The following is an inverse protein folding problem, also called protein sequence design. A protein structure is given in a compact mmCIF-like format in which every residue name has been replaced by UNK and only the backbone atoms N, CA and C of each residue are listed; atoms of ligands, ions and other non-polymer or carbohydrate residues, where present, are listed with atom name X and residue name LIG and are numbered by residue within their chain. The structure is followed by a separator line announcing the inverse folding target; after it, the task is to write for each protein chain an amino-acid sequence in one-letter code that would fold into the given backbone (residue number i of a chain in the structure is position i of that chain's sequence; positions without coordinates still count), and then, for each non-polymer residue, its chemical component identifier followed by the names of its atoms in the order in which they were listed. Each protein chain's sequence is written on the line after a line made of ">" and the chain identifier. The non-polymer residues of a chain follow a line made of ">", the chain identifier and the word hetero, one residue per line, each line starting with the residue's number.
data_IF_776660174143
#
_entry.id   IF_776660174143
#
_cell.length_a   1.000
_cell.length_b   1.000
_cell.length_c   1.000
_cell.angle_alpha   90.00
_cell.angle_beta   90.00
_cell.angle_gamma   90.00
#
_symmetry.space_group_name_H-M   'P 1'
#
loop_
_entity.id
_entity.type
_entity.pdbx_description
1 polymer ?
#
# COMPACT_ATOMS: atom_id res chain seq x y z
N UNK A 1 31.12 21.06 -31.62
CA UNK A 1 31.02 21.11 -30.35
C UNK A 1 29.45 20.64 -29.93
N UNK A 2 29.35 19.60 -29.71
CA UNK A 2 28.16 18.33 -29.38
C UNK A 2 27.16 19.05 -27.96
N UNK A 3 26.22 19.19 -28.11
CA UNK A 3 25.52 20.05 -27.09
C UNK A 3 25.12 18.79 -25.95
N UNK A 4 25.86 19.40 -24.92
CA UNK A 4 25.24 18.53 -23.58
C UNK A 4 24.01 18.58 -23.36
N UNK A 5 23.47 17.40 -23.49
CA UNK A 5 22.07 17.23 -22.74
C UNK A 5 22.38 17.11 -21.62
N UNK A 6 21.60 17.70 -21.18
CA UNK A 6 21.68 18.35 -19.44
C UNK A 6 20.90 16.97 -19.05
N UNK A 7 21.54 16.03 -18.21
CA UNK A 7 21.65 14.64 -17.71
C UNK A 7 20.98 15.26 -16.43
N UNK A 8 19.45 15.08 -16.26
CA UNK A 8 18.56 15.31 -15.51
C UNK A 8 18.45 14.06 -14.47
N UNK A 9 18.64 14.46 -13.02
CA UNK A 9 19.03 13.01 -12.40
C UNK A 9 17.73 12.44 -12.26
N UNK A 10 17.61 10.74 -12.60
CA UNK A 10 16.57 10.15 -12.00
C UNK A 10 15.66 10.60 -11.27
N UNK A 11 16.32 10.92 -10.01
CA UNK A 11 15.54 11.61 -9.06
C UNK A 11 14.42 12.55 -8.38
N UNK A 12 15.44 13.25 -9.45
CA UNK A 12 14.62 14.97 -9.76
C UNK A 12 13.71 14.79 -10.82
N UNK A 13 13.35 13.98 -11.75
CA UNK A 13 12.52 13.55 -12.75
C UNK A 13 11.20 12.92 -11.90
N UNK A 14 11.68 11.75 -11.13
CA UNK A 14 10.91 11.08 -9.92
C UNK A 14 9.80 12.07 -9.43
N UNK A 15 10.36 13.21 -8.96
CA UNK A 15 9.84 14.16 -8.11
C UNK A 15 9.21 15.05 -8.74
N UNK A 16 9.79 15.65 -9.56
CA UNK A 16 8.58 16.62 -10.55
C UNK A 16 7.75 15.74 -11.28
N UNK A 17 8.33 14.78 -12.20
CA UNK A 17 6.99 14.18 -12.51
C UNK A 17 5.89 13.18 -12.10
N UNK A 18 6.17 13.23 -10.33
CA UNK A 18 5.32 12.16 -9.74
C UNK A 18 4.43 13.13 -9.10
N UNK A 19 4.48 14.99 -8.91
CA UNK A 19 4.55 16.03 -8.16
C UNK A 19 2.49 15.91 -7.91
N UNK A 20 1.83 15.62 -9.15
CA UNK A 20 0.53 15.84 -9.42
C UNK A 20 -0.29 14.41 -9.04
N UNK A 21 0.32 13.24 -9.13
CA UNK A 21 0.22 11.89 -8.23
C UNK A 21 0.19 12.11 -7.29
N UNK A 22 0.88 12.66 -6.52
CA UNK A 22 1.60 12.49 -5.02
C UNK A 22 0.33 13.44 -4.78
N UNK A 23 0.16 14.53 -4.97
CA UNK A 23 -1.07 15.66 -4.47
C UNK A 23 -2.26 15.14 -4.83
N UNK A 24 -2.59 14.24 -5.75
CA UNK A 24 -4.13 14.02 -5.35
C UNK A 24 -4.60 12.50 -4.52
N UNK A 25 -3.01 11.80 -4.42
CA UNK A 25 -3.44 11.09 -3.26
C UNK A 25 -3.43 11.42 -2.02
N UNK A 26 -2.32 12.59 -1.63
CA UNK A 26 -2.73 13.13 -0.27
C UNK A 26 -3.88 13.86 0.12
N UNK A 27 -4.65 14.71 -0.73
CA UNK A 27 -6.40 15.40 -1.16
C UNK A 27 -7.10 14.44 -0.97
N UNK A 28 -7.10 12.62 -1.21
CA UNK A 28 -8.26 11.98 -1.38
C UNK A 28 -9.46 11.83 -0.03
N UNK A 29 -10.31 11.65 -0.11
CA UNK A 29 -11.41 11.19 0.66
C UNK A 29 -10.92 10.60 1.85
N UNK A 30 -10.30 9.38 1.76
CA UNK A 30 -9.72 8.63 2.39
C UNK A 30 -8.58 9.48 3.57
N UNK A 31 -7.39 9.83 2.81
CA UNK A 31 -6.38 11.05 3.30
C UNK A 31 -7.38 11.86 4.24
N UNK A 32 -8.02 13.11 4.00
CA UNK A 32 -8.68 14.03 4.77
C UNK A 32 -9.74 13.46 5.56
N UNK A 33 -10.27 12.27 5.57
CA UNK A 33 -11.02 11.59 6.86
C UNK A 33 -10.34 10.88 7.97
N UNK A 34 -8.94 10.31 7.54
CA UNK A 34 -8.00 9.88 8.40
C UNK A 34 -7.29 11.42 9.10
N UNK A 35 -6.85 12.26 8.25
CA UNK A 35 -6.49 13.60 8.82
C UNK A 35 -6.96 14.26 9.87
N UNK A 36 -8.53 14.34 10.06
CA UNK A 36 -9.97 14.69 10.47
C UNK A 36 -9.77 13.97 11.86
N UNK A 37 -9.18 12.64 12.21
CA UNK A 37 -9.35 11.72 12.90
C UNK A 37 -10.62 11.48 13.21
N UNK A 38 -11.52 11.14 12.41
CA UNK A 38 -12.74 10.45 12.25
C UNK A 38 -12.49 9.31 12.68
N UNK A 39 -13.02 8.20 13.41
CA UNK A 39 -12.72 7.46 13.98
C UNK A 39 -14.52 6.47 14.17
N UNK A 40 -14.57 6.38 12.76
CA UNK A 40 -15.80 5.58 12.74
C UNK A 40 -15.48 4.28 11.82
N UNK A 41 -16.18 3.12 12.64
CA UNK A 41 -16.03 1.40 12.59
C UNK A 41 -15.80 1.33 11.19
N UNK A 42 -16.87 2.00 9.78
CA UNK A 42 -16.23 2.00 8.51
C UNK A 42 -15.28 2.45 8.60
N UNK A 43 -14.11 3.48 8.59
CA UNK A 43 -12.81 4.02 8.59
C UNK A 43 -11.80 2.86 9.08
N UNK A 44 -12.49 2.03 9.80
CA UNK A 44 -10.99 1.50 10.75
C UNK A 44 -11.40 0.11 9.61
N UNK A 45 -12.56 0.26 9.37
CA UNK A 45 -12.47 -1.50 8.01
C UNK A 45 -11.76 -1.39 6.68
N UNK A 46 -11.67 0.14 6.22
CA UNK A 46 -11.36 0.54 5.32
C UNK A 46 -9.61 0.71 5.39
N UNK A 47 -9.56 0.97 6.61
CA UNK A 47 -7.67 0.62 7.27
C UNK A 47 -7.50 -0.60 6.94
N UNK A 48 -8.18 -1.55 7.30
CA UNK A 48 -7.86 -2.69 7.35
C UNK A 48 -7.82 -3.21 5.92
N UNK A 49 -8.20 -3.23 5.29
CA UNK A 49 -8.08 -3.66 3.83
C UNK A 49 -7.18 -3.36 3.08
N UNK A 50 -7.36 -1.63 3.47
CA UNK A 50 -5.42 -1.18 3.07
C UNK A 50 -4.60 -1.77 3.22
N UNK A 51 -4.17 -2.17 4.63
CA UNK A 51 -3.41 -2.79 4.84
C UNK A 51 -3.58 -4.23 4.98
N UNK A 52 -4.01 -4.79 4.33
CA UNK A 52 -4.17 -6.73 3.74
C UNK A 52 -3.72 -6.51 2.27
N UNK A 53 -4.28 -5.29 1.79
CA UNK A 53 -3.51 -4.84 0.25
C UNK A 53 -2.36 -4.74 0.47
N UNK A 54 -1.81 -3.61 1.10
CA UNK A 54 -0.25 -3.22 1.28
C UNK A 54 0.57 -4.89 1.81
N UNK A 55 0.31 -5.26 2.45
CA UNK A 55 0.95 -6.49 2.69
C UNK A 55 1.17 -7.30 1.10
N UNK A 56 0.11 -7.68 0.62
CA UNK A 56 0.44 -8.33 -0.69
C UNK A 56 1.38 -7.52 -1.62
N UNK A 57 1.41 -6.16 -2.18
CA UNK A 57 2.02 -5.41 -2.29
C UNK A 57 3.21 -5.27 -2.03
N UNK A 58 3.75 -5.24 -0.80
CA UNK A 58 4.86 -5.60 -0.35
C UNK A 58 5.57 -6.57 -0.82
N UNK A 59 4.67 -7.68 -0.18
CA UNK A 59 5.22 -8.97 -0.51
C UNK A 59 5.74 -8.98 -1.70
N UNK A 60 5.25 -9.08 -3.18
CA UNK A 60 5.22 -8.69 -4.06
C UNK A 60 6.61 -7.77 -4.76
N UNK A 61 6.67 -6.97 -4.15
CA UNK A 61 7.59 -5.88 -4.24
C UNK A 61 9.16 -6.40 -3.98
N UNK A 62 9.29 -6.93 -2.45
CA UNK A 62 9.85 -7.62 -1.71
C UNK A 62 10.56 -8.93 -2.37
N UNK A 63 9.85 -9.98 -3.31
CA UNK A 63 10.12 -10.99 -3.57
C UNK A 63 10.89 -10.57 -5.33
N UNK A 64 10.08 -9.60 -5.97
CA UNK A 64 11.26 -9.14 -6.79
C UNK A 64 12.12 -8.47 -7.17
N UNK A 65 12.45 -7.67 -5.67
CA UNK A 65 13.41 -6.96 -5.44
C UNK A 65 14.75 -8.12 -5.26
N UNK A 66 14.29 -8.82 -4.41
CA UNK A 66 15.60 -10.64 -4.25
C UNK A 66 15.37 -11.15 -5.43
N UNK A 67 14.35 -11.18 -6.12
CA UNK A 67 14.59 -11.61 -7.80
C UNK A 67 15.93 -11.16 -8.29
N UNK A 68 15.91 -9.75 -8.09
CA UNK A 68 16.51 -8.95 -9.11
C UNK A 68 17.87 -8.39 -8.33
N UNK A 69 18.25 -8.63 -7.20
CA UNK A 69 19.16 -7.76 -6.51
C UNK A 69 20.35 -7.71 -6.75
N UNK A 70 20.70 -8.66 -7.93
CA UNK A 70 22.15 -8.11 -8.77
C UNK A 70 21.70 -7.31 -9.79
N UNK A 71 20.70 -7.10 -10.38
CA UNK A 71 20.16 -6.22 -11.69
C UNK A 71 20.54 -4.43 -10.95
N UNK A 72 21.84 -4.42 -12.56
CA UNK A 72 22.56 -3.13 -12.32
C UNK A 72 21.30 -1.67 -12.00
N UNK A 73 20.29 -1.76 -12.15
CA UNK A 73 18.59 -0.84 -11.86
C UNK A 73 18.74 -0.92 -10.49
N UNK A 74 19.01 -1.95 -10.16
CA UNK A 74 17.99 -2.54 -8.75
C UNK A 74 19.23 -2.09 -7.65
N UNK A 75 20.40 -3.05 -7.82
CA UNK A 75 21.76 -3.45 -7.06
C UNK A 75 21.85 -2.14 -5.86
N UNK A 76 21.75 -0.64 -6.51
CA UNK A 76 21.89 0.27 -6.09
C UNK A 76 20.62 0.94 -4.85
N UNK A 77 19.51 0.29 -5.08
CA UNK A 77 18.31 0.84 -4.21
C UNK A 77 18.12 -0.13 -3.22
N UNK A 78 18.38 -1.52 -3.42
CA UNK A 78 18.28 -2.49 -2.95
C UNK A 78 18.88 -2.46 -1.17
N UNK A 79 17.58 -2.18 -0.09
CA UNK A 79 17.95 -2.00 1.03
C UNK A 79 16.88 -2.75 1.89
N UNK A 80 17.57 -3.92 1.88
CA UNK A 80 16.32 -4.87 3.05
C UNK A 80 15.59 -4.35 4.01
N UNK A 81 17.13 -4.72 4.64
CA UNK A 81 17.60 -4.38 6.59
C UNK A 81 15.98 -2.75 6.27
N UNK A 82 17.14 -1.61 5.77
CA UNK A 82 16.12 -0.28 6.20
C UNK A 82 14.68 -0.82 5.55
N UNK A 83 14.26 -0.95 4.58
CA UNK A 83 13.16 -0.71 3.85
C UNK A 83 11.93 -1.60 3.65
N UNK A 84 12.17 -3.37 4.16
CA UNK A 84 11.38 -4.39 4.02
C UNK A 84 10.39 -3.64 4.95
N UNK A 85 9.09 -4.12 4.60
CA UNK A 85 7.68 -3.84 5.54
C UNK A 85 6.93 -5.24 5.16
N UNK A 86 7.00 -5.93 4.77
CA UNK A 86 6.33 -7.23 4.80
C UNK A 86 6.00 -7.70 6.10
N UNK A 87 7.00 -8.27 6.89
CA UNK A 87 7.30 -8.79 8.44
C UNK A 87 6.48 -7.91 9.27
N UNK A 88 6.64 -6.28 8.96
CA UNK A 88 6.20 -5.63 9.83
C UNK A 88 4.34 -5.78 9.73
N UNK A 89 4.40 -5.74 8.56
CA UNK A 89 2.87 -5.54 7.57
C UNK A 89 2.23 -6.93 8.28
N UNK A 90 2.71 -8.23 8.01
CA UNK A 90 1.88 -9.75 8.70
C UNK A 90 1.75 -9.22 10.41
N UNK A 91 2.90 -8.90 11.02
CA UNK A 91 3.00 -8.54 12.55
C UNK A 91 1.59 -7.74 12.79
N UNK A 92 1.66 -6.73 12.03
CA UNK A 92 0.44 -5.45 12.43
C UNK A 92 -0.46 -5.89 11.77
N UNK A 93 -1.33 -7.00 11.09
CA UNK A 93 -2.34 -8.14 10.67
C UNK A 93 -2.34 -8.35 12.03
N UNK A 94 -1.73 -9.75 12.68
CA UNK A 94 -2.27 -10.55 13.06
C UNK A 94 -2.52 -9.96 14.37
N UNK A 95 -1.71 -8.71 15.42
CA UNK A 95 -2.07 -7.86 15.99
C UNK A 95 -3.31 -7.29 16.18
N UNK A 96 -4.36 -7.04 14.98
CA UNK A 96 -5.81 -6.28 14.55
C UNK A 96 -6.26 -7.92 14.54
N UNK A 97 -6.21 -8.73 13.60
CA UNK A 97 -7.21 -9.41 13.27
C UNK A 97 -7.05 -11.04 13.51
N UNK A 98 -5.70 -11.58 14.45
CA UNK A 98 -5.69 -12.91 14.90
C UNK A 98 -4.62 -13.70 13.37
N UNK A 99 -4.73 -14.51 13.33
CA UNK A 99 -4.18 -15.88 12.72
C UNK A 99 -4.60 -16.12 11.64
N UNK A 100 -5.74 -15.68 11.15
CA UNK A 100 -6.62 -16.19 10.28
C UNK A 100 -6.61 -15.33 8.68
N UNK A 101 -5.69 -13.74 8.95
CA UNK A 101 -6.35 -12.56 8.12
C UNK A 101 -5.71 -12.61 6.68
N UNK A 102 -4.97 -13.55 6.51
CA UNK A 102 -4.40 -13.84 4.84
C UNK A 102 -5.58 -13.80 4.18
N UNK A 103 -6.37 -15.19 4.56
CA UNK A 103 -7.40 -15.21 4.08
C UNK A 103 -8.34 -14.56 3.17
N UNK A 104 -8.58 -13.51 3.70
CA UNK A 104 -9.65 -12.42 3.76
C UNK A 104 -9.43 -11.16 2.51
N UNK A 105 -8.19 -11.51 1.54
CA UNK A 105 -8.41 -10.24 0.74
C UNK A 105 -7.69 -10.76 -0.65
N UNK A 106 -8.22 -10.40 -1.79
CA UNK A 106 -7.98 -11.04 -2.81
C UNK A 106 -6.86 -10.14 -3.76
N UNK A 107 -5.77 -10.83 -4.24
CA UNK A 107 -4.77 -10.47 -4.78
C UNK A 107 -5.08 -8.82 -6.14
N UNK A 108 -4.40 -8.11 -5.80
CA UNK A 108 -5.01 -6.50 -6.77
C UNK A 108 -4.30 -6.31 -7.77
N UNK A 109 -4.69 -5.47 -8.99
CA UNK A 109 -3.95 -5.26 -10.45
C UNK A 109 -2.44 -4.96 -9.83
N UNK A 110 -2.35 -3.95 -9.11
CA UNK A 110 -0.98 -3.40 -8.64
C UNK A 110 0.39 -4.87 -8.19
N UNK A 111 -0.29 -5.84 -7.45
CA UNK A 111 0.00 -7.06 -7.12
C UNK A 111 0.72 -7.71 -8.54
N UNK A 112 0.13 -7.45 -9.41
CA UNK A 112 -0.16 -8.56 -10.81
C UNK A 112 0.95 -7.72 -11.80
N UNK A 113 1.08 -6.12 -11.63
CA UNK A 113 1.55 -5.42 -12.65
C UNK A 113 2.96 -5.45 -11.67
N UNK A 114 3.52 -5.35 -10.59
CA UNK A 114 4.76 -5.59 -9.71
C UNK A 114 5.77 -6.79 -10.04
N UNK A 115 4.92 -8.01 -10.41
CA UNK A 115 5.40 -9.46 -10.62
C UNK A 115 5.69 -9.42 -12.38
N UNK A 116 4.74 -8.41 -12.90
CA UNK A 116 4.85 -8.52 -14.48
C UNK A 116 6.22 -7.53 -15.01
N UNK A 117 6.76 -6.48 -13.89
CA UNK A 117 8.04 -6.21 -14.38
C UNK A 117 9.01 -6.16 -13.49
N UNK A 118 8.67 -6.87 -12.66
CA UNK A 118 9.93 -7.39 -11.79
C UNK A 118 10.10 -8.98 -12.90
N UNK A 119 9.62 -9.48 -13.78
CA UNK A 119 9.95 -11.01 -14.24
C UNK A 119 10.37 -10.25 -15.89
N UNK A 120 9.90 -8.94 -16.28
CA UNK A 120 10.26 -8.70 -17.48
C UNK A 120 11.11 -7.63 -18.15
N UNK A 121 10.75 -6.36 -17.37
CA UNK A 121 10.90 -5.20 -17.29
C UNK A 121 12.31 -4.79 -15.93
N UNK A 122 12.99 -5.70 -15.25
CA UNK A 122 13.31 -5.43 -13.49
C UNK A 122 13.86 -4.10 -13.28
N UNK A 123 13.99 -2.84 -14.55
CA UNK A 123 13.95 -1.36 -14.45
C UNK A 123 12.93 -0.51 -13.78
N UNK A 124 11.71 -1.27 -14.40
CA UNK A 124 10.73 -0.50 -14.00
C UNK A 124 10.10 -0.37 -12.20
N UNK A 125 10.45 -1.63 -11.69
CA UNK A 125 10.53 -2.22 -10.55
C UNK A 125 11.02 -0.49 -9.40
N UNK A 126 12.09 0.02 -9.99
CA UNK A 126 12.58 1.16 -9.66
C UNK A 126 11.13 1.88 -9.08
N UNK A 127 10.43 2.48 -10.13
CA UNK A 127 8.89 2.97 -9.80
C UNK A 127 8.34 2.90 -8.24
N UNK A 128 8.02 1.51 -8.25
CA UNK A 128 7.36 1.32 -7.83
C UNK A 128 7.92 1.58 -6.23
N UNK A 129 9.22 0.79 -5.99
CA UNK A 129 9.90 1.00 -4.86
C UNK A 129 9.68 2.45 -4.13
N UNK A 130 9.98 3.29 -5.36
CA UNK A 130 10.03 4.74 -5.19
C UNK A 130 8.74 5.42 -4.35
N UNK A 131 7.51 4.84 -5.00
CA UNK A 131 6.49 5.56 -4.86
C UNK A 131 6.01 5.11 -3.41
N UNK A 132 6.55 4.03 -3.28
CA UNK A 132 6.25 3.02 -1.84
C UNK A 132 7.25 3.75 -0.76
N UNK A 133 8.36 3.18 -0.53
CA UNK A 133 9.42 3.56 0.17
C UNK A 133 9.96 5.04 0.59
N UNK A 134 9.69 5.80 -0.16
CA UNK A 134 10.07 7.67 -0.24
C UNK A 134 8.25 8.16 0.31
N UNK A 135 7.32 7.92 0.22
CA UNK A 135 5.97 7.77 0.61
C UNK A 135 6.35 7.41 1.86
N UNK A 136 6.16 6.72 2.37
CA UNK A 136 6.25 6.32 4.20
C UNK A 136 7.16 7.03 5.03
N UNK A 137 8.37 7.09 4.05
CA UNK A 137 9.36 7.94 4.83
C UNK A 137 8.74 9.45 4.95
N UNK A 138 8.30 9.46 4.48
CA UNK A 138 7.71 10.96 4.15
C UNK A 138 6.26 11.63 4.82
N UNK A 139 5.86 10.45 4.63
CA UNK A 139 4.10 10.92 5.38
C UNK A 139 4.10 10.00 6.65
N UNK A 140 4.61 8.64 6.25
CA UNK A 140 4.56 7.90 7.49
C UNK A 140 4.75 7.93 8.72
N UNK A 141 5.53 9.08 9.55
CA UNK A 141 5.15 9.71 10.76
C UNK A 141 3.92 9.97 11.69
N UNK A 142 3.71 10.82 10.39
CA UNK A 142 1.96 11.21 10.65
C UNK A 142 1.54 11.01 10.64
N UNK A 143 0.98 9.86 9.81
CA UNK A 143 -0.05 8.75 9.87
C UNK A 143 -0.48 7.69 10.87
N UNK A 144 1.43 7.19 11.87
CA UNK A 144 1.47 7.03 12.84
C UNK A 144 0.99 7.45 13.93
N UNK A 145 0.98 8.81 14.05
CA UNK A 145 0.72 10.10 14.96
C UNK A 145 -0.43 9.53 15.57
N UNK A 146 -1.13 10.00 13.96
CA UNK A 146 -2.52 9.95 14.02
C UNK A 146 -3.07 8.28 14.28
N UNK A 147 -2.58 7.45 13.35
CA UNK A 147 -3.20 6.28 14.13
C UNK A 147 -2.88 5.52 15.75
N UNK A 148 -2.10 6.14 16.38
CA UNK A 148 -2.04 6.27 17.98
C UNK A 148 -2.84 6.74 18.51
N UNK A 149 -3.47 7.74 18.59
CA UNK A 149 -4.21 8.97 18.81
C UNK A 149 -5.42 7.49 18.37
N UNK A 150 -6.07 7.95 16.98
CA UNK A 150 -7.47 7.39 16.68
C UNK A 150 -7.67 6.11 17.75
N UNK A 151 -6.54 4.89 17.44
CA UNK A 151 -6.98 3.96 17.87
C UNK A 151 -6.25 3.63 19.71
N UNK A 152 -5.71 4.64 20.07
CA UNK A 152 -5.38 4.44 21.51
C UNK A 152 -4.47 2.81 21.45
N UNK A 153 -3.44 2.97 20.64
CA UNK A 153 -2.67 1.85 20.57
C UNK A 153 -1.35 2.25 21.91
N UNK A 154 -1.27 0.90 22.24
CA UNK A 154 0.20 0.56 23.28
C UNK A 154 1.78 1.30 22.90
N UNK A 155 2.20 2.18 23.75
CA UNK A 155 3.37 2.69 23.59
C UNK A 155 4.48 1.54 23.09
N UNK A 156 4.34 0.17 23.31
CA UNK A 156 5.27 -0.73 22.43
C UNK A 156 5.13 -0.69 21.43
N UNK A 157 4.30 0.06 20.86
CA UNK A 157 4.48 -0.03 18.90
C UNK A 157 3.59 -1.22 17.77
N UNK A 158 2.88 -1.97 19.25
CA UNK A 158 2.23 -3.14 18.31
C UNK A 158 1.12 -2.59 17.36
N UNK A 159 0.57 -3.01 16.34
CA UNK A 159 -0.25 -2.58 15.10
C UNK A 159 1.01 -1.09 14.85
N UNK A 160 1.62 -0.86 14.85
CA UNK A 160 1.83 0.04 13.99
C UNK A 160 3.31 -0.06 13.37
N UNK A 161 4.18 -1.38 13.38
CA UNK A 161 5.23 -1.89 12.99
C UNK A 161 6.06 -1.11 11.55
N UNK A 162 4.56 -1.18 10.49
CA UNK A 162 4.70 -0.68 9.64
C UNK A 162 5.10 0.67 9.18
N UNK A 163 5.12 1.53 10.29
CA UNK A 163 5.72 3.03 10.41
C UNK A 163 6.84 3.00 11.01
N UNK A 164 7.21 1.92 11.37
CA UNK A 164 8.88 1.84 12.62
C UNK A 164 10.15 1.08 11.71
N UNK A 165 11.31 2.03 11.32
CA UNK A 165 12.24 1.66 10.60
C UNK A 165 13.37 1.56 11.67
N UNK A 166 13.25 0.43 12.03
CA UNK A 166 14.44 0.10 12.88
C UNK A 166 16.19 0.46 12.74
N UNK A 167 16.32 -0.06 11.32
CA UNK A 167 17.20 0.53 10.64
C UNK A 167 17.96 1.73 9.98
N UNK A 168 16.69 2.87 10.19
CA UNK A 168 16.69 3.94 9.76
C UNK A 168 16.94 5.34 11.25
N UNK A 169 17.99 5.55 11.31
CA UNK A 169 18.17 6.43 12.32
C UNK A 169 17.77 7.99 12.16
N UNK A 170 17.58 8.61 10.42
CA UNK A 170 17.17 9.41 10.41
C UNK A 170 16.62 9.37 8.77
N UNK A 171 15.40 10.00 8.67
CA UNK A 171 14.58 9.79 7.61
C UNK A 171 14.83 10.54 6.76
N UNK A 172 15.33 11.99 7.22
CA UNK A 172 15.81 12.72 6.04
C UNK A 172 17.03 12.10 5.58
N UNK A 173 18.11 12.29 6.24
CA UNK A 173 19.50 11.32 5.66
C UNK A 173 19.20 10.26 4.75
N UNK A 174 18.68 9.12 5.21
CA UNK A 174 18.05 8.29 4.45
C UNK A 174 17.40 8.41 2.85
N UNK A 175 16.30 9.49 2.85
CA UNK A 175 15.99 10.20 1.54
C UNK A 175 17.13 10.25 0.67
N UNK A 176 18.10 10.89 1.30
CA UNK A 176 19.11 11.68 0.65
C UNK A 176 19.71 10.77 0.20
N UNK A 177 20.91 9.87 0.92
CA UNK A 177 20.71 8.20 0.54
C UNK A 177 19.92 7.60 -0.80
N UNK A 178 19.23 7.76 -0.39
CA UNK A 178 18.50 6.49 -1.52
C UNK A 178 18.36 7.62 -2.69
N UNK A 179 17.63 8.77 -3.01
CA UNK A 179 18.36 9.67 -3.92
C UNK A 179 19.35 10.08 -4.55
N UNK A 180 20.49 9.94 -3.67
CA UNK A 180 21.96 9.63 -4.65
C UNK A 180 22.09 8.70 -5.24
N UNK A 181 21.84 7.74 -4.72
CA UNK A 181 21.95 6.05 -5.39
C UNK A 181 20.86 5.85 -6.25
N UNK A 182 19.77 6.50 -6.39
CA UNK A 182 18.91 6.49 -7.78
C UNK A 182 19.73 7.02 -9.03
N UNK A 183 20.20 8.00 -8.55
CA UNK A 183 21.47 9.12 -9.47
C UNK A 183 22.54 7.94 -10.11
N UNK A 184 23.07 6.71 -9.06
CA UNK A 184 23.79 6.18 -10.16
C UNK A 184 23.13 4.75 -10.75
N UNK A 185 22.53 4.94 -11.43
CA UNK A 185 21.54 3.79 -12.07
C UNK A 185 21.87 5.04 -13.38
N UNK A 186 22.88 4.68 -14.14
CA UNK A 186 23.34 4.84 -15.29
C UNK A 186 22.41 4.38 -16.49
N UNK A 187 21.31 5.11 -16.73
CA UNK A 187 20.41 5.04 -18.07
C UNK A 187 20.18 5.81 -19.10
N UNK A 188 19.63 5.32 -20.47
CA UNK A 188 19.08 6.44 -21.04
C UNK A 188 17.92 7.68 -20.93
N UNK A 189 18.09 8.75 -21.48
CA UNK A 189 16.84 9.40 -21.07
C UNK A 189 15.36 8.93 -21.46
N UNK A 190 15.36 8.20 -22.63
CA UNK A 190 14.15 7.17 -22.71
C UNK A 190 13.75 6.08 -21.38
N UNK A 191 14.61 5.64 -20.99
CA UNK A 191 14.42 4.63 -19.87
C UNK A 191 14.46 5.29 -18.62
N UNK A 192 14.43 6.98 -18.31
CA UNK A 192 14.42 7.66 -17.18
C UNK A 192 12.75 7.97 -17.33
N UNK A 193 12.02 8.36 -18.40
CA UNK A 193 10.72 8.42 -19.11
C UNK A 193 10.13 7.44 -18.26
N UNK A 194 10.31 6.24 -18.90
CA UNK A 194 9.24 5.64 -18.90
C UNK A 194 9.43 5.25 -17.48
N UNK A 195 10.16 4.94 -16.91
CA UNK A 195 10.76 5.16 -15.02
C UNK A 195 9.55 6.27 -14.32
N UNK A 196 9.72 7.23 -14.78
CA UNK A 196 8.59 8.35 -14.24
C UNK A 196 7.44 7.61 -14.90
N UNK A 197 7.09 7.04 -15.60
CA UNK A 197 5.78 6.89 -16.50
C UNK A 197 5.17 5.68 -15.47
N UNK A 198 5.60 4.82 -14.95
CA UNK A 198 5.53 3.72 -14.29
C UNK A 198 5.26 3.94 -13.03
N UNK A 199 6.02 5.07 -12.27
CA UNK A 199 5.92 5.52 -11.54
C UNK A 199 4.56 6.68 -10.88
N UNK A 200 3.92 7.14 -12.31
CA UNK A 200 2.87 7.76 -12.12
C UNK A 200 1.76 6.69 -12.13
N UNK A 201 1.68 5.50 -12.87
CA UNK A 201 1.09 4.39 -12.64
C UNK A 201 1.00 3.67 -11.00
N UNK A 202 2.14 3.31 -10.71
CA UNK A 202 2.02 3.08 -9.00
C UNK A 202 1.16 3.86 -7.69
N UNK A 203 1.18 5.37 -8.70
CA UNK A 203 -0.12 5.92 -7.89
C UNK A 203 -1.32 6.15 -8.05
N UNK A 204 -1.77 6.25 -9.86
CA UNK A 204 -2.92 5.26 -9.47
C UNK A 204 -3.42 4.08 -9.42
N UNK A 205 -2.39 3.06 -9.33
CA UNK A 205 -2.57 1.94 -8.61
C UNK A 205 -2.74 2.10 -7.11
N UNK A 206 -1.99 3.22 -6.23
CA UNK A 206 -2.33 3.28 -4.83
C UNK A 206 -3.91 3.94 -4.58
N UNK A 207 -4.34 4.82 -5.61
CA UNK A 207 -5.52 5.60 -5.64
C UNK A 207 -6.74 4.34 -5.97
N UNK A 208 -6.35 3.79 -6.79
CA UNK A 208 -6.94 2.40 -7.18
C UNK A 208 -7.32 1.67 -5.54
N UNK A 209 -6.58 0.93 -4.90
CA UNK A 209 -6.87 0.08 -3.92
C UNK A 209 -7.29 0.61 -2.49
N UNK A 210 -7.31 2.23 -2.77
CA UNK A 210 -7.91 3.28 -1.60
C UNK A 210 -9.37 2.94 -2.23
N UNK A 211 -9.70 2.95 -3.14
CA UNK A 211 -11.37 3.32 -3.97
C UNK A 211 -11.95 1.98 -3.75
N UNK A 212 -10.82 0.62 -3.83
CA UNK A 212 -11.20 -0.91 -3.82
C UNK A 212 -11.98 -0.98 -2.39
N UNK A 213 -11.09 -0.31 -1.27
CA UNK A 213 -11.45 -0.93 0.19
C UNK A 213 -12.41 -0.16 -0.03
N UNK A 214 -12.70 1.10 -0.07
CA UNK A 214 -13.51 2.07 0.61
C UNK A 214 -15.16 1.28 -0.47
N UNK A 215 -15.01 0.79 -1.55
CA UNK A 215 -15.97 0.68 -2.14
C UNK A 215 -16.79 -0.96 -1.94
N UNK A 216 -16.05 -1.90 -1.16
CA UNK A 216 -16.22 -3.07 0.04
C UNK A 216 -16.54 -2.85 1.29
N UNK A 217 -15.95 -1.69 1.77
CA UNK A 217 -16.86 -1.12 3.10
C UNK A 217 -18.19 -0.53 2.68
N UNK A 218 -18.16 -0.09 1.83
CA UNK A 218 -20.07 0.08 1.55
C UNK A 218 -20.54 -0.57 1.05
N UNK A 219 -20.80 -1.65 0.32
CA UNK A 219 -21.55 -2.32 -0.43
C UNK A 219 -21.94 -3.34 0.73
N UNK A 220 -21.24 -3.90 1.53
CA UNK A 220 -21.79 -4.63 2.60
C UNK A 220 -22.90 -3.40 3.80
N UNK A 221 -22.97 -2.41 3.71
CA UNK A 221 -24.16 -1.53 4.25
C UNK A 221 -25.39 -1.42 4.04
N UNK A 222 -25.74 -2.54 2.40
CA UNK A 222 -26.53 -2.56 1.62
C UNK A 222 -26.87 -4.23 1.96
N UNK A 223 -26.03 -4.59 2.45
CA UNK A 223 -26.66 -5.93 2.75
C UNK A 223 -27.73 -6.61 3.69
N UNK A 224 -29.29 -7.28 3.77
CA UNK A 224 -29.51 -7.55 4.88
C UNK A 224 -28.23 -8.48 6.10
N UNK A 225 -28.79 -7.65 7.20
CA UNK A 225 -28.00 -8.60 8.55
C UNK A 225 -28.94 -9.63 8.28
N UNK A 226 -27.65 -10.75 9.00
CA UNK A 226 -28.57 -11.89 9.38
C UNK A 226 -28.97 -11.75 10.94
N UNK A 227 -29.96 -12.61 11.34
CA UNK A 227 -30.74 -11.76 12.81
C UNK A 227 -29.23 -12.66 13.70
N UNK A 228 -28.83 -11.78 14.15
CA UNK A 228 -28.05 -12.14 15.56
C UNK A 228 -28.75 -12.65 16.79
N UNK A 229 -28.96 -13.92 17.02
CA UNK A 229 -29.08 -14.44 18.66
C UNK A 229 -27.68 -14.30 19.38
N UNK A 230 -28.36 -13.79 20.91
CA UNK A 230 -28.00 -13.53 21.83
C UNK A 230 -26.63 -13.07 22.03
N UNK A 231 -26.05 -12.13 23.15
CA UNK A 231 -25.22 -11.27 23.69
C UNK A 231 -24.61 -12.00 24.80
N UNK A 232 -23.08 -12.08 25.13
CA UNK A 232 -22.53 -12.53 26.12
C UNK A 232 -21.37 -12.57 26.40
N UNK A 233 -21.23 -11.43 27.61
CA UNK A 233 -19.95 -11.17 28.78
C UNK A 233 -18.66 -10.69 28.15
N UNK A 234 -18.42 -9.75 28.23
CA UNK A 234 -16.80 -9.37 27.90
C UNK A 234 -16.01 -8.71 30.01
N UNK A 235 -15.35 -9.47 30.26
CA UNK A 235 -14.45 -8.95 31.48
C UNK A 235 -13.60 -8.23 30.91
N UNK A 236 -13.08 -7.16 32.17
CA UNK A 236 -12.15 -6.46 32.16
C UNK A 236 -10.97 -6.75 31.88
N UNK A 237 -10.13 -5.96 30.57
CA UNK A 237 -8.78 -6.89 30.46
C UNK A 237 -8.51 -7.31 28.99
N UNK A 238 -9.72 -7.79 27.97
CA UNK A 238 -9.75 -8.32 26.68
C UNK A 238 -9.77 -7.15 26.03
N UNK A 239 -8.96 -7.06 24.90
CA UNK A 239 -9.16 -6.24 23.23
C UNK A 239 -10.55 -6.17 22.94
N UNK A 240 -10.82 -5.15 22.15
CA UNK A 240 -11.91 -4.57 22.05
C UNK A 240 -12.99 -5.71 21.85
N UNK A 241 -14.12 -6.28 22.30
CA UNK A 241 -14.70 -7.76 21.87
C UNK A 241 -15.20 -7.21 20.39
N UNK A 242 -15.54 -6.18 19.82
CA UNK A 242 -15.85 -5.76 18.48
C UNK A 242 -15.29 -6.20 17.06
N UNK A 243 -14.01 -6.89 17.74
CA UNK A 243 -13.26 -6.88 16.63
C UNK A 243 -13.21 -8.44 15.87
N UNK A 244 -13.42 -9.37 17.12
CA UNK A 244 -14.37 -10.76 17.15
C UNK A 244 -15.56 -11.05 16.01
N UNK A 245 -16.10 -9.88 16.20
CA UNK A 245 -17.41 -9.75 15.25
C UNK A 245 -16.87 -10.30 13.94
N UNK A 246 -15.65 -9.74 13.23
CA UNK A 246 -15.65 -9.61 11.89
C UNK A 246 -14.58 -11.40 11.36
N UNK A 247 -15.07 -12.29 11.84
CA UNK A 247 -14.88 -13.96 11.79
C UNK A 247 -16.05 -13.72 10.77
N UNK A 248 -14.97 -13.78 9.19
CA UNK A 248 -16.10 -14.30 8.10
C UNK A 248 -16.17 -15.74 8.18
N UNK A 249 -17.43 -16.23 8.09
CA UNK A 249 -17.59 -18.17 7.81
C UNK A 249 -17.17 -17.99 6.14
N UNK A 250 -16.30 -19.11 5.89
CA UNK A 250 -15.67 -19.54 4.76
C UNK A 250 -16.63 -20.21 4.03
N UNK A 251 -18.16 -20.12 4.43
CA UNK A 251 -19.17 -20.38 3.55
C UNK A 251 -19.71 -19.27 2.90
N UNK A 252 -19.58 -18.07 3.42
CA UNK A 252 -20.21 -16.51 2.75
C UNK A 252 -19.35 -16.40 1.44
N UNK A 253 -18.03 -16.68 2.24
CA UNK A 253 -17.01 -15.58 0.98
C UNK A 253 -17.07 -17.14 -0.38
N UNK A 254 -17.39 -18.38 -0.33
CA UNK A 254 -17.24 -19.08 -1.20
C UNK A 254 -18.36 -19.20 -2.28
N UNK A 255 -19.98 -18.63 -1.58
CA UNK A 255 -20.98 -18.33 -2.08
C UNK A 255 -20.82 -16.74 -2.61
N UNK A 256 -20.27 -16.28 -2.08
CA UNK A 256 -20.56 -14.38 -2.64
C UNK A 256 -19.24 -14.03 -3.60
N UNK A 257 -18.23 -15.40 -3.64
CA UNK A 257 -17.43 -15.06 -4.74
C UNK A 257 -17.16 -15.96 -6.10
N UNK A 258 -18.64 -16.12 -6.59
CA UNK A 258 -19.34 -17.34 -7.36
C UNK A 258 -18.47 -16.60 -8.65
N UNK A 259 -18.36 -17.76 -9.49
CA UNK A 259 -17.55 -17.94 -10.85
C UNK A 259 -18.88 -17.97 -11.58
N UNK A 260 -18.80 -16.58 -11.52
CA UNK A 260 -19.94 -16.03 -12.67
C UNK A 260 -19.64 -14.73 -13.33
N UNK A 261 -19.58 -14.81 -14.70
CA UNK A 261 -20.02 -14.26 -16.05
C UNK A 261 -19.92 -12.54 -15.22
N UNK A 262 -18.65 -11.48 -15.86
CA UNK A 262 -19.28 -10.30 -16.16
C UNK A 262 -21.05 -9.88 -16.56
N UNK A 263 -21.49 -9.04 -15.64
CA UNK A 263 -22.06 -8.45 -16.41
C UNK A 263 -22.20 -7.29 -15.40
N UNK A 264 -21.11 -5.91 -15.41
CA UNK A 264 -21.00 -5.10 -14.86
C UNK A 264 -22.51 -4.18 -15.54
N UNK A 265 -22.30 -2.70 -14.27
CA UNK A 265 -23.68 -2.12 -15.14
C UNK A 265 -22.77 -1.20 -16.18
N UNK A 266 -23.49 -0.78 -17.32
CA UNK A 266 -22.37 -0.15 -18.35
C UNK A 266 -21.85 1.47 -17.89
N UNK A 267 -21.95 1.90 -16.91
CA UNK A 267 -21.57 3.30 -15.92
C UNK A 267 -20.16 2.61 -15.53
N UNK A 268 -19.50 1.50 -14.77
CA UNK A 268 -18.66 0.97 -14.09
C UNK A 268 -17.52 0.35 -15.21
N UNK A 269 -17.69 0.37 -16.88
CA UNK A 269 -17.30 -0.46 -17.94
C UNK A 269 -16.69 0.81 -18.37
N UNK A 270 -16.96 1.99 -18.56
CA UNK A 270 -16.12 3.33 -19.29
C UNK A 270 -15.26 3.89 -18.35
N UNK A 271 -15.23 3.26 -16.92
CA UNK A 271 -14.19 4.13 -16.44
C UNK A 271 -12.42 2.94 -15.89
N UNK A 272 -13.29 1.75 -16.29
CA UNK A 272 -12.16 0.93 -16.42
C UNK A 272 -11.17 0.60 -17.67
N UNK A 273 -12.18 0.85 -18.61
CA UNK A 273 -11.22 0.65 -20.12
C UNK A 273 -11.34 2.28 -20.36
N UNK A 274 -10.49 3.32 -19.60
CA UNK A 274 -10.14 4.22 -20.21
C UNK A 274 -8.83 4.81 -19.47
N UNK A 275 -8.47 3.46 -18.74
CA UNK A 275 -7.38 3.90 -17.91
C UNK A 275 -6.39 2.70 -18.05
#
# INVERSE_FOLDING_TARGET
>A
LCVSTSSADLSEMLLAGTKESHTKTEISQLGRDFYKGIVKKDVLKVCFLLNCSLYFIYSAMEDELERNKDHPYIAPIYFPTELYRREALAQDLQYFYGVDWESLVTTTLWVKRIHEVGKKDPGMLVAHCYVRYIGDLSGGHLLNNVAKKVLRLPATGDGLRFYQFEGITSHKGFKQLYRSKLNEVDVEMETKLSIVDEAIRAYDYSLLVSERARCLCRRERHLPQPHTQSAGCCRPGCHPCWLHSVVFSESSLREELGVVSLQMEPSCINLVLAL
#
